data_IF_751923854977
#
_entry.id   IF_751923854977
#
_cell.length_a   1.000
_cell.length_b   1.000
_cell.length_c   1.000
_cell.angle_alpha   90.00
_cell.angle_beta   90.00
_cell.angle_gamma   90.00
#
_symmetry.space_group_name_H-M   'P 1'
#
loop_
_entity.id
_entity.type
_entity.pdbx_description
1 polymer ?
#
# COMPACT_ATOMS: atom_id res chain seq x y z
N UNK A 1 11.23 3.59 16.89
CA UNK A 1 10.27 2.70 16.23
C UNK A 1 10.35 2.94 14.79
N UNK A 2 10.13 1.18 14.03
CA UNK A 2 10.04 1.35 13.06
C UNK A 2 8.17 1.62 11.92
N UNK A 3 8.70 2.62 11.42
CA UNK A 3 7.57 3.79 11.09
C UNK A 3 7.36 2.83 9.48
N UNK A 4 6.20 1.31 9.24
CA UNK A 4 5.95 0.95 7.85
C UNK A 4 4.48 1.70 7.64
N UNK A 5 5.03 2.66 6.91
CA UNK A 5 3.88 3.64 6.43
C UNK A 5 2.77 3.11 5.28
N UNK A 6 1.90 3.10 5.14
CA UNK A 6 0.18 2.81 3.79
C UNK A 6 0.90 3.64 2.68
N UNK A 7 1.43 2.77 2.06
CA UNK A 7 1.62 3.77 0.44
C UNK A 7 -0.39 4.24 -0.14
N UNK A 8 -1.29 4.09 0.55
CA UNK A 8 -2.08 4.89 0.08
C UNK A 8 -2.73 5.95 1.05
N UNK A 9 -2.71 5.58 2.57
CA UNK A 9 -3.05 6.32 3.31
C UNK A 9 -2.35 7.10 4.42
N UNK A 10 -1.22 7.08 3.91
CA UNK A 10 0.32 7.23 4.63
C UNK A 10 0.31 7.04 6.21
N UNK A 11 -0.57 6.75 6.71
CA UNK A 11 -0.97 6.11 7.90
C UNK A 11 -0.10 5.29 8.50
N UNK A 12 0.65 4.63 9.99
CA UNK A 12 1.65 4.13 9.93
C UNK A 12 1.05 2.64 10.69
N UNK A 13 1.36 1.72 10.02
CA UNK A 13 0.82 0.47 9.87
C UNK A 13 1.30 -0.62 10.75
N UNK A 14 2.39 0.34 11.20
CA UNK A 14 2.96 -1.07 12.29
C UNK A 14 2.38 -1.39 13.31
N UNK A 15 0.72 -0.52 14.01
CA UNK A 15 -0.01 -1.19 14.93
C UNK A 15 -1.12 -2.04 14.25
N UNK A 16 -1.52 -2.05 13.09
CA UNK A 16 -2.35 -2.21 11.92
C UNK A 16 -1.99 -3.90 11.90
N UNK A 17 -2.53 -4.90 12.35
CA UNK A 17 -2.64 -6.63 12.40
C UNK A 17 -3.51 -6.79 10.88
N UNK A 18 -2.44 -7.55 9.69
CA UNK A 18 -3.60 -7.98 8.80
C UNK A 18 -3.02 -7.12 7.67
N UNK A 19 -2.02 -6.11 7.95
CA UNK A 19 -1.29 -5.33 6.50
C UNK A 19 -0.50 -6.41 5.55
N UNK A 20 -0.81 -6.30 4.34
CA UNK A 20 -0.47 -7.06 3.24
C UNK A 20 0.68 -6.19 2.89
N UNK A 21 1.84 -6.99 2.49
CA UNK A 21 2.63 -6.42 1.10
C UNK A 21 2.80 -7.35 0.17
N UNK A 22 2.97 -6.34 -1.15
CA UNK A 22 2.84 -7.04 -2.66
C UNK A 22 3.87 -6.36 -3.12
N UNK A 23 4.24 -6.95 -4.23
CA UNK A 23 5.30 -6.22 -5.58
C UNK A 23 4.28 -5.59 -6.41
N UNK A 24 4.55 -4.37 -6.71
CA UNK A 24 3.46 -3.82 -7.75
C UNK A 24 3.62 -4.48 -9.45
N UNK A 25 2.13 -5.22 -9.53
CA UNK A 25 2.61 -5.94 -10.77
C UNK A 25 2.79 -5.01 -11.76
N UNK A 26 2.62 -3.68 -11.81
CA UNK A 26 2.75 -2.82 -13.30
C UNK A 26 4.13 -2.70 -13.30
N UNK A 27 5.25 -2.77 -12.59
CA UNK A 27 6.57 -2.74 -12.86
C UNK A 27 7.36 -3.95 -11.98
N UNK A 28 6.79 -4.47 -11.05
CA UNK A 28 7.47 -5.15 -10.33
C UNK A 28 8.78 -4.60 -9.42
N UNK A 29 9.11 -3.20 -9.11
CA UNK A 29 10.40 -2.77 -9.00
C UNK A 29 10.03 -2.45 -7.24
N UNK A 30 8.25 -1.81 -7.06
CA UNK A 30 8.20 -1.28 -5.59
C UNK A 30 7.46 -2.12 -4.71
N UNK A 31 7.90 -2.25 -3.41
CA UNK A 31 6.85 -2.98 -2.66
C UNK A 31 5.77 -2.07 -2.11
N UNK A 32 4.64 -2.39 -2.25
CA UNK A 32 3.46 -1.51 -1.89
C UNK A 32 2.60 -2.55 -0.84
N UNK A 33 2.61 -1.49 0.54
CA UNK A 33 1.87 -2.03 1.78
C UNK A 33 0.69 -1.61 2.10
N UNK A 34 -0.11 -1.74 1.83
CA UNK A 34 -1.54 -1.94 2.39
C UNK A 34 -2.07 -2.42 3.15
N UNK A 35 -2.59 -1.30 4.28
CA UNK A 35 -3.26 -1.57 5.64
C UNK A 35 -4.91 -2.37 4.99
N UNK A 36 -5.54 -3.05 6.04
CA UNK A 36 -6.95 -3.64 5.45
C UNK A 36 -7.69 -2.82 5.83
N UNK A 37 -7.59 -1.35 6.18
CA UNK A 37 -8.78 -0.53 6.01
C UNK A 37 -8.13 0.45 4.92
N UNK A 38 -7.58 0.54 4.25
CA UNK A 38 -7.30 1.15 2.21
C UNK A 38 -7.61 0.23 1.65
N UNK A 39 -7.66 -1.39 2.25
CA UNK A 39 -8.07 -2.49 1.13
C UNK A 39 -10.00 -2.25 1.26
N UNK A 40 -10.71 -2.19 2.50
CA UNK A 40 -12.16 -2.68 3.04
C UNK A 40 -12.33 -1.52 2.16
N UNK A 41 -12.08 -0.06 2.11
CA UNK A 41 -12.72 1.40 1.40
C UNK A 41 -11.96 1.25 0.20
N UNK A 42 -11.36 0.30 -0.22
CA UNK A 42 -10.72 0.09 -1.57
C UNK A 42 -9.74 1.14 -2.48
N UNK A 43 -9.27 1.80 -1.88
CA UNK A 43 -8.45 2.87 -1.81
C UNK A 43 -7.55 2.78 -2.82
N UNK A 44 -7.40 3.91 -3.68
CA UNK A 44 -6.23 4.05 -4.79
C UNK A 44 -5.16 3.97 -4.05
N UNK A 45 -4.09 3.00 -5.06
CA UNK A 45 -3.31 3.38 -4.60
C UNK A 45 -2.43 3.40 -6.00
N UNK A 46 -1.27 4.30 -5.82
CA UNK A 46 -0.06 4.85 -6.60
C UNK A 46 0.75 4.44 -6.85
N UNK A 47 1.41 3.70 -7.84
CA UNK A 47 2.78 3.74 -7.51
C UNK A 47 3.79 4.14 -7.86
N UNK A 48 4.58 4.83 -7.15
CA UNK A 48 5.80 6.22 -7.60
C UNK A 48 6.53 5.66 -8.47
N UNK A 49 6.93 4.23 -8.97
CA UNK A 49 7.59 4.21 -9.85
C UNK A 49 7.08 4.35 -11.26
N UNK A 50 5.93 4.00 -11.68
CA UNK A 50 5.34 3.77 -12.91
C UNK A 50 4.31 4.18 -13.04
N UNK A 51 3.61 5.05 -12.08
CA UNK A 51 2.29 5.54 -12.67
C UNK A 51 0.64 4.70 -11.83
N UNK A 52 1.22 3.50 -11.77
CA UNK A 52 0.61 2.44 -11.95
C UNK A 52 -0.62 2.62 -10.32
N UNK A 53 -1.96 3.15 -11.18
CA UNK A 53 -3.27 3.61 -10.26
C UNK A 53 -3.84 2.27 -9.84
N UNK A 54 -4.18 1.87 -9.08
CA UNK A 54 -4.85 0.14 -8.79
C UNK A 54 -5.83 0.64 -7.72
N UNK A 55 -6.62 0.76 -8.56
CA UNK A 55 -8.04 0.63 -8.29
C UNK A 55 -9.15 -0.39 -7.95
N UNK A 56 -9.86 -0.68 -6.93
CA UNK A 56 -11.05 -1.44 -7.34
C UNK A 56 -10.57 -2.90 -7.51
#
# INVERSE_FOLDING_TARGET
>A
MSEAKCSSCKKNVSNVTGTVKFVCPGCGKEEITRCVECRKNVVKYTCPSCGFEGPN
#
